data_IF_465790620992
#
_entry.id   IF_465790620992
#
_cell.length_a   1.000
_cell.length_b   1.000
_cell.length_c   1.000
_cell.angle_alpha   90.00
_cell.angle_beta   90.00
_cell.angle_gamma   90.00
#
_symmetry.space_group_name_H-M   'P 1'
#
loop_
_entity.id
_entity.type
_entity.pdbx_description
1 polymer ?
#
# COMPACT_ATOMS: atom_id res chain seq x y z
N UNK A 1 -12.05 46.22 -29.89
CA UNK A 1 -11.42 44.96 -29.23
C UNK A 1 -12.12 44.55 -27.53
N UNK A 2 -12.65 43.56 -27.97
CA UNK A 2 -12.99 43.21 -25.77
C UNK A 2 -11.46 43.28 -25.53
N UNK A 3 -11.58 43.66 -24.16
CA UNK A 3 -10.57 43.33 -23.01
C UNK A 3 -10.21 41.44 -23.03
N UNK A 4 -9.20 41.23 -22.74
CA UNK A 4 -8.50 39.35 -23.05
C UNK A 4 -9.71 39.05 -21.69
N UNK A 5 -9.75 39.84 -20.52
CA UNK A 5 -10.48 39.48 -19.46
C UNK A 5 -12.24 38.78 -19.61
N UNK A 6 -12.74 39.77 -20.37
CA UNK A 6 -14.45 39.24 -21.19
C UNK A 6 -14.48 38.02 -21.89
N UNK A 7 -13.37 38.64 -23.13
CA UNK A 7 -13.32 37.24 -23.57
C UNK A 7 -13.10 35.68 -22.53
N UNK A 8 -12.39 35.79 -22.15
CA UNK A 8 -12.00 34.55 -21.04
C UNK A 8 -13.29 33.96 -20.49
N UNK A 9 -13.99 35.11 -19.67
CA UNK A 9 -14.90 35.01 -18.93
C UNK A 9 -16.22 34.50 -19.73
N UNK A 10 -16.25 35.04 -20.85
CA UNK A 10 -17.21 34.54 -21.72
C UNK A 10 -17.44 33.39 -22.39
N UNK A 11 -16.48 32.76 -22.54
CA UNK A 11 -15.69 31.69 -23.02
C UNK A 11 -15.82 30.31 -21.91
N UNK A 12 -15.52 30.65 -20.26
CA UNK A 12 -15.67 29.86 -19.63
C UNK A 12 -17.59 29.63 -19.67
N UNK A 13 -18.33 30.60 -19.62
CA UNK A 13 -19.68 30.62 -19.57
C UNK A 13 -20.31 29.62 -20.80
N UNK A 14 -19.44 29.51 -22.00
CA UNK A 14 -19.74 28.74 -23.34
C UNK A 14 -19.27 27.41 -23.22
N UNK A 15 -18.06 27.43 -22.49
CA UNK A 15 -17.14 25.83 -22.69
C UNK A 15 -16.41 25.70 -21.11
N UNK A 16 -17.03 25.15 -20.03
CA UNK A 16 -15.81 25.05 -18.56
C UNK A 16 -15.31 23.71 -18.96
N UNK A 17 -13.99 24.08 -19.51
CA UNK A 17 -12.75 23.09 -19.86
C UNK A 17 -11.56 23.92 -19.00
N UNK A 18 -11.28 22.43 -17.87
CA UNK A 18 -9.75 22.84 -17.08
C UNK A 18 -8.82 23.78 -17.38
N UNK A 19 -8.37 23.46 -18.49
CA UNK A 19 -7.31 24.36 -19.30
C UNK A 19 -7.60 25.99 -18.70
N UNK A 20 -8.76 26.05 -19.47
CA UNK A 20 -9.18 27.80 -19.35
C UNK A 20 -9.58 28.41 -17.69
N UNK A 21 -9.97 27.44 -17.11
CA UNK A 21 -9.91 27.62 -15.68
C UNK A 21 -8.63 27.96 -14.81
N UNK A 22 -7.78 27.19 -15.32
CA UNK A 22 -6.81 27.22 -14.53
C UNK A 22 -5.62 28.60 -15.55
N UNK A 23 -6.08 28.88 -16.73
CA UNK A 23 -5.82 30.50 -17.43
C UNK A 23 -5.94 31.03 -17.02
N UNK A 24 -7.53 31.49 -16.93
CA UNK A 24 -7.78 32.56 -15.93
C UNK A 24 -7.47 33.11 -14.38
N UNK A 25 -7.79 32.06 -13.78
CA UNK A 25 -6.86 31.93 -12.49
C UNK A 25 -5.92 32.48 -12.72
N UNK A 26 -4.75 32.02 -13.30
CA UNK A 26 -3.28 32.70 -12.92
C UNK A 26 -3.41 33.60 -14.04
N UNK A 27 -3.95 34.02 -14.51
CA UNK A 27 -4.19 35.33 -15.13
C UNK A 27 -4.78 36.51 -13.80
N UNK A 28 -5.53 35.72 -13.08
CA UNK A 28 -5.84 36.68 -11.97
C UNK A 28 -5.23 36.73 -10.73
N UNK A 29 -4.26 35.70 -10.79
CA UNK A 29 -3.24 36.01 -9.62
C UNK A 29 -2.08 37.00 -10.09
N UNK A 30 -1.67 37.05 -11.21
CA UNK A 30 -0.89 37.60 -11.90
C UNK A 30 -0.98 39.51 -11.52
N UNK A 31 -1.95 39.53 -11.97
CA UNK A 31 -3.28 40.89 -11.40
C UNK A 31 -3.09 41.49 -10.12
N UNK A 32 -3.25 39.79 -9.17
CA UNK A 32 -3.47 40.41 -7.60
C UNK A 32 -4.81 40.49 -7.07
N UNK A 33 -5.80 39.84 -8.31
CA UNK A 33 -7.07 40.10 -8.00
C UNK A 33 -7.60 38.90 -7.10
N UNK A 34 -7.01 38.66 -5.50
CA UNK A 34 -7.31 37.48 -5.03
C UNK A 34 -9.01 36.85 -4.17
N UNK A 35 -9.45 37.95 -4.45
CA UNK A 35 -11.11 38.16 -4.52
C UNK A 35 -11.93 37.36 -5.69
N UNK A 36 -11.07 37.23 -7.42
CA UNK A 36 -11.74 37.11 -8.29
C UNK A 36 -11.35 35.41 -8.06
N UNK A 37 -10.44 35.69 -8.15
CA UNK A 37 -9.44 33.99 -7.88
C UNK A 37 -10.40 32.99 -6.85
N UNK A 38 -10.95 33.44 -5.48
CA UNK A 38 -11.61 33.02 -5.32
C UNK A 38 -12.89 32.34 -5.66
N UNK A 39 -13.60 33.54 -6.33
CA UNK A 39 -14.67 32.94 -6.83
C UNK A 39 -14.75 31.95 -8.30
N UNK A 40 -13.18 32.39 -8.85
CA UNK A 40 -13.34 31.40 -9.91
C UNK A 40 -12.94 29.77 -9.36
N UNK A 41 -12.30 29.73 -8.08
CA UNK A 41 -12.33 28.34 -7.51
C UNK A 41 -13.55 27.92 -7.75
N UNK A 42 -14.18 28.36 -6.52
CA UNK A 42 -15.73 28.48 -6.32
C UNK A 42 -16.45 27.79 -7.21
N UNK A 43 -16.41 28.57 -8.85
CA UNK A 43 -17.16 28.19 -8.95
C UNK A 43 -16.89 26.94 -10.37
N UNK A 44 -15.20 26.43 -10.52
CA UNK A 44 -14.58 25.75 -10.96
C UNK A 44 -15.21 24.49 -10.20
N UNK A 45 -15.13 24.52 -8.99
CA UNK A 45 -15.50 23.04 -7.83
C UNK A 45 -17.26 23.25 -7.94
N UNK A 46 -17.71 24.40 -8.26
CA UNK A 46 -19.48 23.86 -8.57
C UNK A 46 -19.64 22.98 -9.94
N UNK A 47 -18.07 23.48 -10.92
CA UNK A 47 -19.03 22.08 -11.97
C UNK A 47 -17.92 21.26 -12.06
N UNK A 48 -16.97 20.62 -11.55
CA UNK A 48 -16.51 19.80 -11.23
C UNK A 48 -16.04 19.29 -9.75
N UNK A 49 -16.44 19.31 -8.53
CA UNK A 49 -16.40 18.81 -7.10
C UNK A 49 -14.87 17.45 -7.12
N UNK A 50 -15.00 16.84 -7.73
CA UNK A 50 -14.82 15.64 -8.08
C UNK A 50 -12.84 15.97 -8.33
N UNK A 51 -12.63 17.20 -8.90
CA UNK A 51 -11.53 17.33 -9.01
C UNK A 51 -10.09 17.97 -8.11
N UNK A 52 -9.70 16.71 -7.01
CA UNK A 52 -8.84 17.30 -5.98
C UNK A 52 -7.72 18.10 -6.54
N UNK A 53 -7.43 18.36 -7.95
CA UNK A 53 -6.06 19.13 -8.21
C UNK A 53 -6.76 20.55 -7.94
N UNK A 54 -7.83 20.63 -8.27
CA UNK A 54 -8.54 22.06 -8.15
C UNK A 54 -8.62 22.17 -6.28
N UNK A 55 -8.76 21.63 -5.53
CA UNK A 55 -9.08 21.61 -4.33
C UNK A 55 -7.53 21.96 -4.05
N UNK A 56 -6.31 21.29 -3.99
CA UNK A 56 -5.38 21.68 -3.77
C UNK A 56 -4.22 22.84 -4.37
N UNK A 57 -4.96 23.30 -5.02
CA UNK A 57 -4.68 24.53 -5.64
C UNK A 57 -5.48 25.64 -4.75
N UNK A 58 -6.53 25.78 -4.73
CA UNK A 58 -7.14 26.57 -4.07
C UNK A 58 -6.83 26.64 -2.60
N UNK A 59 -6.81 25.52 -2.28
CA UNK A 59 -6.02 25.59 -0.52
C UNK A 59 -4.64 25.95 -0.64
N UNK A 60 -3.65 25.79 -1.46
CA UNK A 60 -2.44 26.53 -1.68
C UNK A 60 -2.25 27.76 -2.06
N UNK A 61 -3.18 28.47 -2.71
CA UNK A 61 -3.74 29.97 -2.92
C UNK A 61 -4.02 30.42 -1.19
N UNK A 62 -4.85 30.43 -1.02
CA UNK A 62 -5.35 30.80 0.49
C UNK A 62 -3.80 30.82 1.61
N UNK A 63 -2.76 29.07 1.38
CA UNK A 63 -2.10 29.23 2.21
C UNK A 63 -0.75 30.59 1.70
N UNK A 64 -0.83 30.64 1.00
CA UNK A 64 0.05 31.57 -0.06
C UNK A 64 -0.34 33.37 0.65
N UNK A 65 -1.27 33.47 0.53
CA UNK A 65 -1.93 34.44 1.53
C UNK A 65 -2.19 34.92 2.35
N UNK A 66 -1.44 33.48 3.71
CA UNK A 66 -1.42 33.78 5.05
C UNK A 66 -2.70 33.05 5.93
N UNK A 67 -3.87 32.89 4.99
CA UNK A 67 -5.09 32.06 5.58
C UNK A 67 -5.12 30.99 5.57
N UNK A 68 -4.48 30.71 6.86
CA UNK A 68 -4.18 29.22 7.09
C UNK A 68 -5.35 28.40 7.38
N UNK A 69 -6.57 28.96 8.02
CA UNK A 69 -8.28 28.61 8.23
C UNK A 69 -8.68 28.44 7.59
N UNK A 70 -8.98 29.54 6.26
CA UNK A 70 -9.32 28.76 5.05
C UNK A 70 -8.96 28.02 4.36
N UNK A 71 -7.19 27.72 4.46
CA UNK A 71 -7.13 26.70 3.40
C UNK A 71 -7.13 25.47 4.13
N UNK A 72 -7.20 25.80 5.19
CA UNK A 72 -8.02 24.18 6.27
C UNK A 72 -9.74 24.32 6.00
N UNK A 73 -10.17 24.98 6.41
CA UNK A 73 -11.56 24.44 5.56
C UNK A 73 -11.96 24.57 4.38
N UNK A 74 -10.92 24.61 3.51
CA UNK A 74 -11.03 23.95 1.85
C UNK A 74 -10.62 22.66 1.98
N UNK A 75 -10.00 22.17 2.49
CA UNK A 75 -9.19 20.62 2.44
C UNK A 75 -10.42 19.80 3.23
N UNK A 76 -10.61 20.33 4.47
CA UNK A 76 -12.07 19.81 5.08
C UNK A 76 -13.43 19.28 4.05
N UNK A 77 -13.47 20.68 3.30
CA UNK A 77 -14.80 20.29 2.61
C UNK A 77 -14.19 19.35 1.43
N UNK A 78 -12.64 19.36 1.18
CA UNK A 78 -12.60 18.59 -0.18
C UNK A 78 -12.95 16.76 0.03
N UNK A 79 -12.24 16.55 1.65
CA UNK A 79 -12.07 15.60 1.71
C UNK A 79 -13.85 14.61 2.15
N UNK A 80 -15.05 16.13 2.77
CA UNK A 80 -16.22 15.64 2.76
C UNK A 80 -16.63 15.17 1.73
N UNK A 81 -16.28 15.26 0.69
CA UNK A 81 -16.68 14.90 -0.89
C UNK A 81 -16.97 13.72 -1.16
N UNK A 82 -17.99 13.07 -1.78
CA UNK A 82 -18.22 11.72 -1.63
C UNK A 82 -17.84 10.97 -2.30
N UNK A 83 -17.20 11.37 -3.54
CA UNK A 83 -16.39 11.40 -4.84
C UNK A 83 -15.51 11.96 -5.20
N UNK A 84 -14.32 11.65 -5.13
CA UNK A 84 -13.07 12.15 -5.64
C UNK A 84 -12.18 11.25 -6.59
N UNK A 85 -11.57 11.68 -7.77
CA UNK A 85 -10.66 11.48 -9.06
C UNK A 85 -9.65 10.55 -8.14
N UNK A 86 -8.95 11.43 -7.01
CA UNK A 86 -7.93 10.86 -6.55
C UNK A 86 -7.62 11.20 -5.05
N UNK A 87 -8.19 10.27 -4.40
CA UNK A 87 -8.26 10.76 -2.68
C UNK A 87 -6.90 11.25 -1.59
N UNK A 88 -6.22 10.29 -2.65
CA UNK A 88 -4.73 9.75 -1.75
C UNK A 88 -3.66 11.39 -1.88
N UNK A 89 -4.02 12.12 -3.29
CA UNK A 89 -3.67 13.05 -3.29
C UNK A 89 -3.73 14.05 -2.91
N UNK A 90 -5.05 14.50 -2.57
CA UNK A 90 -5.56 15.21 -1.68
C UNK A 90 -5.33 14.95 -0.05
N UNK A 91 -5.22 14.24 0.51
CA UNK A 91 -4.66 13.46 1.71
C UNK A 91 -3.44 14.09 2.07
N UNK A 92 -2.73 13.62 1.15
CA UNK A 92 -1.31 13.71 1.13
C UNK A 92 -0.80 15.33 1.30
N UNK A 93 -1.43 15.80 0.44
CA UNK A 93 -1.45 17.51 0.29
C UNK A 93 -2.41 18.01 1.91
N UNK A 94 -3.13 17.50 2.30
CA UNK A 94 -3.42 17.83 3.48
C UNK A 94 -2.54 17.80 4.69
N UNK A 95 -2.58 16.48 4.77
CA UNK A 95 -1.22 16.11 5.82
C UNK A 95 0.01 16.93 5.60
N UNK A 96 0.72 17.03 4.25
CA UNK A 96 2.27 17.76 4.21
C UNK A 96 1.94 19.40 4.33
N UNK A 97 0.76 19.90 4.09
CA UNK A 97 0.03 21.33 4.63
C UNK A 97 0.17 21.33 6.24
N UNK A 98 -0.64 20.97 6.79
CA UNK A 98 -0.11 20.69 8.41
C UNK A 98 1.26 20.75 9.14
N UNK A 99 1.71 19.46 8.51
CA UNK A 99 2.82 19.62 8.86
C UNK A 99 4.21 20.19 8.65
N UNK A 100 3.52 21.10 7.48
CA UNK A 100 4.34 22.61 7.14
C UNK A 100 4.17 23.91 8.07
N UNK A 101 2.87 23.81 9.01
CA UNK A 101 2.41 24.42 9.72
C UNK A 101 2.56 24.16 11.03
N UNK A 102 3.57 23.30 11.72
CA UNK A 102 3.80 22.41 12.86
C UNK A 102 2.49 21.94 13.83
N UNK A 103 1.51 21.76 13.05
CA UNK A 103 0.70 21.55 13.85
C UNK A 103 0.36 19.64 13.79
N UNK A 104 1.29 19.10 14.42
CA UNK A 104 1.55 17.63 14.58
C UNK A 104 0.69 16.93 15.00
N UNK A 105 -0.46 17.29 15.92
CA UNK A 105 -1.14 16.83 16.70
C UNK A 105 -2.64 16.83 15.29
N UNK A 106 -2.87 17.71 14.57
CA UNK A 106 -3.49 16.82 13.42
C UNK A 106 -3.41 16.57 12.17
N UNK A 107 -2.26 16.59 12.27
CA UNK A 107 -1.19 15.69 11.35
C UNK A 107 -1.67 14.40 11.54
N UNK A 108 -1.68 13.53 12.59
CA UNK A 108 -1.77 12.69 13.28
C UNK A 108 -3.46 11.75 13.39
N UNK A 109 -4.32 13.14 13.66
CA UNK A 109 -5.19 12.74 13.35
C UNK A 109 -5.98 12.89 12.01
N UNK A 110 -5.44 12.96 10.62
CA UNK A 110 -5.41 12.92 9.55
C UNK A 110 -4.56 11.77 9.16
N UNK A 111 -3.86 11.42 8.98
CA UNK A 111 -3.52 9.81 9.34
C UNK A 111 -3.88 8.82 9.91
N UNK A 112 -4.81 9.10 11.07
CA UNK A 112 -5.79 7.92 11.36
C UNK A 112 -6.72 7.90 10.61
N UNK A 113 -7.29 8.97 10.76
CA UNK A 113 -8.89 9.60 9.49
C UNK A 113 -8.21 8.97 7.97
N UNK A 114 -7.13 8.74 7.34
CA UNK A 114 -7.02 8.40 6.42
C UNK A 114 -7.22 6.77 6.26
N UNK A 115 -6.49 6.10 7.24
CA UNK A 115 -6.06 4.69 7.44
C UNK A 115 -7.45 3.71 7.69
N UNK A 116 -8.65 4.65 8.48
CA UNK A 116 -9.90 4.44 8.73
C UNK A 116 -10.39 4.14 6.83
N UNK A 117 -10.49 5.21 6.64
CA UNK A 117 -11.05 5.16 4.78
C UNK A 117 -10.37 4.34 3.97
N UNK A 118 -8.93 3.89 4.18
CA UNK A 118 -8.26 3.10 3.50
C UNK A 118 -8.82 1.65 3.28
N UNK A 119 -8.89 1.17 4.74
CA UNK A 119 -9.04 -0.71 5.26
C UNK A 119 -10.80 -0.36 4.99
N UNK A 120 -11.68 0.50 4.83
CA UNK A 120 -13.08 0.64 4.50
C UNK A 120 -13.26 0.34 3.42
N UNK A 121 -12.30 0.87 2.22
CA UNK A 121 -12.67 0.74 0.67
C UNK A 121 -12.08 -0.34 0.14
N UNK A 122 -11.17 -1.18 1.10
CA UNK A 122 -10.61 -2.57 0.89
C UNK A 122 -11.42 -3.88 1.21
N UNK A 123 -12.54 -3.76 2.03
CA UNK A 123 -13.40 -4.49 2.84
C UNK A 123 -14.61 -4.56 1.43
N UNK A 124 -14.90 -3.01 1.30
CA UNK A 124 -15.98 -2.96 0.44
C UNK A 124 -15.60 -3.13 -1.25
N UNK A 125 -14.26 -3.14 -1.47
CA UNK A 125 -14.24 -3.65 -2.95
C UNK A 125 -13.86 -5.44 -2.72
N UNK A 126 -15.19 -6.23 -2.82
CA UNK A 126 -15.66 -7.18 -3.68
C UNK A 126 -14.93 -7.63 -4.61
N UNK A 127 -14.50 -6.56 -5.50
CA UNK A 127 -13.98 -6.34 -7.03
C UNK A 127 -12.61 -7.14 -6.86
N UNK A 128 -11.69 -7.94 -6.17
CA UNK A 128 -10.18 -8.89 -6.00
C UNK A 128 -10.79 -9.53 -6.73
N UNK A 129 -11.92 -10.18 -6.74
CA UNK A 129 -11.85 -11.71 -7.36
C UNK A 129 -12.47 -12.10 -8.88
N UNK A 130 -12.14 -10.84 -9.93
CA UNK A 130 -12.23 -11.18 -11.25
C UNK A 130 -11.31 -10.38 -11.90
N UNK A 131 -10.23 -9.94 -11.48
CA UNK A 131 -8.60 -9.71 -12.07
C UNK A 131 -8.24 -11.27 -11.91
N UNK A 132 -8.26 -11.90 -12.75
CA UNK A 132 -7.29 -12.97 -13.42
C UNK A 132 -5.95 -12.84 -13.08
N UNK A 133 -5.18 -14.13 -12.54
CA UNK A 133 -3.50 -13.82 -12.75
C UNK A 133 -3.32 -13.47 -13.81
N UNK A 134 -3.68 -13.82 -15.14
CA UNK A 134 -3.18 -14.76 -16.28
C UNK A 134 -2.39 -13.77 -17.38
N UNK A 135 -1.81 -12.44 -16.77
CA UNK A 135 -0.89 -11.23 -17.04
C UNK A 135 0.01 -11.02 -16.68
N UNK A 136 0.29 -11.08 -15.20
CA UNK A 136 1.99 -10.88 -14.50
C UNK A 136 2.68 -11.09 -14.99
N UNK A 137 3.26 -10.99 -16.56
CA UNK A 137 4.47 -11.39 -16.79
C UNK A 137 5.97 -10.41 -16.16
N UNK A 138 6.57 -11.21 -15.83
CA UNK A 138 7.90 -10.77 -15.08
C UNK A 138 8.27 -9.36 -15.01
N UNK A 139 8.44 -9.15 -14.08
CA UNK A 139 8.85 -7.94 -13.40
C UNK A 139 10.00 -8.19 -12.52
N UNK A 140 10.93 -9.27 -12.33
CA UNK A 140 11.29 -9.45 -10.93
C UNK A 140 13.16 -8.54 -10.76
N UNK A 141 13.26 -7.46 -11.34
CA UNK A 141 14.76 -6.83 -10.17
C UNK A 141 14.35 -5.33 -9.83
N UNK A 142 14.76 -5.07 -8.90
CA UNK A 142 14.42 -3.96 -7.91
C UNK A 142 14.85 -2.62 -9.28
N UNK A 143 15.80 -2.52 -9.89
CA UNK A 143 16.79 -1.69 -11.17
C UNK A 143 16.09 -2.09 -11.98
N UNK A 144 14.99 -2.76 -12.90
CA UNK A 144 13.74 -2.42 -13.77
C UNK A 144 12.22 -1.65 -13.19
N UNK A 145 12.27 -1.69 -12.65
CA UNK A 145 11.20 -0.73 -11.68
C UNK A 145 11.91 0.38 -11.68
N UNK A 146 12.60 0.78 -11.46
CA UNK A 146 13.76 2.16 -11.48
C UNK A 146 13.57 2.60 -13.12
N UNK A 147 13.53 2.47 -13.88
CA UNK A 147 13.75 2.39 -15.40
C UNK A 147 12.33 2.69 -15.89
N UNK A 148 11.23 1.82 -15.47
CA UNK A 148 9.68 2.11 -16.04
C UNK A 148 9.94 3.61 -15.71
N UNK A 149 9.69 3.47 -14.52
CA UNK A 149 9.60 4.88 -14.03
C UNK A 149 9.36 6.49 -14.94
N UNK A 150 9.68 6.64 -15.74
CA UNK A 150 10.03 7.70 -16.85
C UNK A 150 9.06 7.95 -17.88
N UNK A 151 8.24 6.83 -18.24
CA UNK A 151 7.45 7.21 -19.11
C UNK A 151 5.79 6.07 -19.24
N UNK A 152 5.65 5.63 -18.47
CA UNK A 152 4.03 5.25 -18.07
C UNK A 152 3.41 5.77 -17.12
N UNK A 153 2.70 6.73 -16.87
CA UNK A 153 1.27 6.75 -16.60
C UNK A 153 0.82 5.33 -16.21
N UNK A 154 0.63 4.87 -15.68
CA UNK A 154 -0.11 3.80 -14.73
C UNK A 154 0.83 2.36 -13.76
N UNK A 155 0.12 2.24 -12.84
CA UNK A 155 0.44 1.20 -11.51
C UNK A 155 1.23 2.33 -10.44
N UNK A 156 1.17 3.77 -10.47
CA UNK A 156 1.11 4.62 -8.97
C UNK A 156 0.44 5.01 -8.34
N UNK A 157 -0.77 4.68 -8.75
CA UNK A 157 -2.01 5.11 -8.22
C UNK A 157 -3.02 4.29 -6.95
N UNK A 158 -2.55 2.88 -6.87
CA UNK A 158 -2.82 2.26 -5.56
C UNK A 158 -1.63 2.88 -4.01
N UNK A 159 -2.24 3.80 -3.56
CA UNK A 159 -1.66 3.90 -2.31
C UNK A 159 -1.63 3.05 -1.11
N UNK A 160 -0.79 2.25 -1.38
CA UNK A 160 -0.35 0.72 -0.38
C UNK A 160 -1.01 0.86 0.85
N UNK A 161 -1.72 0.84 1.46
CA UNK A 161 -2.51 0.57 3.26
C UNK A 161 -0.64 0.60 3.45
N UNK A 162 0.17 -0.21 3.33
CA UNK A 162 1.47 -0.17 4.40
C UNK A 162 2.42 1.33 3.61
N UNK A 163 2.36 1.61 2.48
CA UNK A 163 2.58 3.10 2.48
C UNK A 163 2.08 4.13 2.98
N UNK A 164 0.91 3.82 3.58
CA UNK A 164 0.61 5.36 4.29
C UNK A 164 0.98 4.69 5.43
N UNK A 165 0.84 3.95 5.81
CA UNK A 165 1.46 3.62 7.53
C UNK A 165 3.14 3.73 7.42
N UNK A 166 3.78 3.52 6.62
CA UNK A 166 5.40 3.76 6.62
C UNK A 166 5.48 5.20 6.29
N UNK A 167 4.53 6.11 5.98
CA UNK A 167 4.65 7.54 5.84
C UNK A 167 4.38 8.30 6.92
N UNK A 168 3.19 7.59 7.44
CA UNK A 168 2.73 8.00 8.99
C UNK A 168 4.46 7.43 10.00
N UNK A 169 4.58 6.77 10.13
CA UNK A 169 5.68 6.13 10.94
C UNK A 169 7.23 6.74 10.99
N UNK A 170 7.50 7.39 9.25
CA UNK A 170 8.58 8.43 8.84
C UNK A 170 7.97 9.54 9.66
N UNK A 171 7.05 10.18 9.89
CA UNK A 171 6.45 11.43 10.08
C UNK A 171 6.42 11.25 11.73
N UNK A 172 6.15 10.72 12.39
CA UNK A 172 6.05 10.15 13.56
C UNK A 172 7.66 10.50 13.89
N UNK A 173 9.20 9.79 13.32
CA UNK A 173 10.22 9.92 12.90
C UNK A 173 10.88 11.57 13.30
N UNK A 174 10.14 12.05 12.52
CA UNK A 174 10.57 13.23 11.73
C UNK A 174 9.89 14.52 12.80
N UNK A 175 9.28 14.08 13.99
CA UNK A 175 8.78 14.79 15.08
C UNK A 175 9.97 15.46 16.04
N UNK A 176 9.67 16.33 16.80
CA UNK A 176 10.15 16.71 17.72
C UNK A 176 11.01 16.44 19.05
N UNK A 177 10.04 15.45 18.96
CA UNK A 177 10.05 14.77 20.23
C UNK A 177 11.41 13.37 21.11
N UNK A 178 11.70 13.72 21.97
CA UNK A 178 12.67 12.83 22.46
C UNK A 178 12.35 11.36 22.47
N UNK A 179 10.90 10.57 21.91
CA UNK A 179 11.03 9.27 22.27
C UNK A 179 10.21 9.42 20.68
N UNK A 180 10.65 10.05 19.73
CA UNK A 180 10.21 9.89 18.38
C UNK A 180 10.77 8.13 18.14
N UNK A 181 11.83 7.22 17.90
CA UNK A 181 11.69 6.12 17.59
C UNK A 181 10.83 5.04 18.25
N UNK A 182 10.20 5.07 19.67
CA UNK A 182 9.35 4.68 20.23
C UNK A 182 8.20 4.56 19.90
N UNK A 183 7.58 5.87 19.08
CA UNK A 183 6.59 6.05 18.40
C UNK A 183 6.79 5.78 17.20
N UNK A 184 7.37 6.12 16.46
CA UNK A 184 7.56 4.90 14.76
C UNK A 184 7.44 3.70 15.10
N UNK A 185 7.79 2.91 16.10
CA UNK A 185 7.86 1.38 16.13
C UNK A 185 6.73 0.65 16.51
N UNK A 186 5.66 1.93 17.39
CA UNK A 186 4.75 1.21 17.56
C UNK A 186 3.77 1.34 16.46
N UNK A 187 3.78 2.60 15.80
CA UNK A 187 3.39 2.64 14.21
C UNK A 187 3.76 1.30 13.30
N UNK A 188 4.77 1.16 13.32
CA UNK A 188 4.71 -0.32 12.63
C UNK A 188 4.23 -1.64 13.29
N UNK A 189 4.32 -1.90 14.70
CA UNK A 189 3.32 -2.44 15.30
C UNK A 189 1.90 -2.61 15.15
N UNK A 190 1.37 -1.68 15.11
CA UNK A 190 -0.19 -1.55 14.81
C UNK A 190 -0.27 -1.69 13.26
N UNK A 191 0.06 -1.09 12.29
CA UNK A 191 0.21 -1.63 10.78
C UNK A 191 0.32 -3.26 10.82
N UNK A 192 1.38 -3.58 11.27
CA UNK A 192 1.42 -4.87 11.02
C UNK A 192 0.44 -5.67 11.83
N UNK A 193 -0.61 -5.70 12.60
CA UNK A 193 -1.68 -6.29 13.21
C UNK A 193 -2.43 -5.74 12.41
N UNK A 194 -2.76 -4.69 12.19
CA UNK A 194 -3.61 -4.56 11.12
C UNK A 194 -3.70 -5.45 9.83
N UNK A 195 -2.79 -5.51 8.99
CA UNK A 195 -2.61 -6.31 7.73
C UNK A 195 -2.71 -7.81 7.97
N UNK A 196 -2.01 -8.16 9.12
CA UNK A 196 -2.74 -9.34 9.50
C UNK A 196 -4.45 -9.85 9.51
N UNK A 197 -4.88 -8.79 10.03
CA UNK A 197 -6.39 -9.01 10.17
C UNK A 197 -6.94 -8.94 9.32
N UNK A 198 -6.74 -7.81 8.15
CA UNK A 198 -6.86 -8.14 6.61
C UNK A 198 -5.83 -9.09 5.53
N UNK A 199 -5.58 -10.15 6.39
CA UNK A 199 -5.12 -11.22 5.56
C UNK A 199 -4.13 -10.85 4.50
N UNK A 200 -3.40 -9.50 4.10
CA UNK A 200 -3.04 -8.71 3.15
C UNK A 200 -1.60 -8.98 3.26
N UNK A 201 -1.14 -10.28 2.26
CA UNK A 201 0.17 -10.85 2.66
C UNK A 201 1.28 -9.62 2.15
N UNK A 202 1.04 -9.57 0.54
CA UNK A 202 2.16 -8.50 0.00
C UNK A 202 2.58 -7.54 0.46
N UNK A 203 1.21 -6.61 1.09
CA UNK A 203 1.58 -5.70 1.83
C UNK A 203 2.38 -5.45 2.98
N UNK A 204 1.73 -6.82 3.64
CA UNK A 204 2.70 -7.05 4.86
C UNK A 204 4.09 -7.28 5.34
N UNK A 205 4.31 -7.98 3.84
CA UNK A 205 5.66 -8.33 3.37
C UNK A 205 6.52 -7.00 3.17
N UNK A 206 5.86 -5.58 2.01
CA UNK A 206 6.35 -4.44 2.12
C UNK A 206 6.65 -3.29 3.74
N UNK A 207 5.72 -3.58 4.24
CA UNK A 207 5.35 -2.94 5.52
C UNK A 207 7.15 -3.57 6.40
N UNK A 208 6.95 -4.69 6.40
CA UNK A 208 8.23 -6.05 7.23
C UNK A 208 9.47 -5.10 6.44
N UNK A 209 9.64 -5.04 5.25
CA UNK A 209 11.05 -4.71 4.74
C UNK A 209 11.41 -3.28 5.65
N UNK A 210 10.18 -2.00 5.31
CA UNK A 210 10.76 -1.16 5.66
C UNK A 210 10.86 -0.97 6.98
N UNK A 211 10.12 -1.78 8.23
CA UNK A 211 10.34 -2.04 9.78
C UNK A 211 11.70 -2.40 9.70
N UNK A 212 12.42 -3.47 8.87
CA UNK A 212 13.52 -4.20 9.20
C UNK A 212 14.83 -2.86 8.86
N UNK A 213 14.85 -2.37 7.67
CA UNK A 213 15.33 -0.62 7.46
C UNK A 213 15.31 -0.17 8.47
N UNK A 214 14.29 0.10 9.18
CA UNK A 214 14.09 1.10 10.14
C UNK A 214 14.70 1.08 11.49
N UNK A 215 14.96 -0.47 12.26
CA UNK A 215 15.41 -1.06 12.98
C UNK A 215 16.44 -0.77 12.74
N UNK A 216 17.44 -1.33 11.53
CA UNK A 216 18.69 -1.35 11.12
C UNK A 216 19.35 0.21 11.20
N UNK A 217 18.48 1.03 10.60
CA UNK A 217 19.25 2.44 11.07
C UNK A 217 18.85 3.10 12.40
N UNK A 218 17.74 2.89 13.00
CA UNK A 218 17.23 3.64 14.52
C UNK A 218 17.41 2.71 15.61
N UNK A 219 17.31 1.45 15.39
CA UNK A 219 16.95 0.47 16.60
C UNK A 219 17.98 -0.31 16.91
N UNK A 220 18.22 -0.92 18.10
CA UNK A 220 18.82 -1.84 18.52
C UNK A 220 19.00 -3.34 17.64
N UNK A 221 19.75 -3.93 18.50
CA UNK A 221 20.03 -5.65 17.59
C UNK A 221 18.94 -6.42 18.48
N UNK A 222 18.63 -6.24 19.47
CA UNK A 222 17.34 -7.28 20.10
C UNK A 222 16.16 -7.02 18.97
N UNK A 223 15.48 -5.57 18.62
CA UNK A 223 14.62 -5.14 18.16
C UNK A 223 14.95 -5.44 16.79
N UNK A 224 15.75 -5.51 16.27
CA UNK A 224 15.73 -5.85 15.00
C UNK A 224 16.08 -7.12 14.36
N UNK A 225 16.42 -8.13 15.78
CA UNK A 225 16.06 -9.63 15.52
C UNK A 225 14.53 -9.74 16.10
N UNK A 226 13.97 -9.36 16.82
CA UNK A 226 12.36 -9.45 16.38
C UNK A 226 11.67 -9.27 15.32
N UNK A 227 11.88 -8.45 14.35
CA UNK A 227 11.27 -7.99 12.97
C UNK A 227 12.01 -9.04 12.00
N UNK A 228 13.14 -9.18 12.08
CA UNK A 228 13.67 -10.50 11.70
C UNK A 228 12.98 -11.58 11.59
N UNK A 229 12.36 -12.35 12.52
CA UNK A 229 11.54 -13.15 13.26
C UNK A 229 10.45 -13.98 12.61
N UNK A 230 9.62 -11.96 12.09
CA UNK A 230 8.68 -11.87 11.72
C UNK A 230 8.17 -12.03 10.22
N UNK A 231 9.46 -11.72 9.62
CA UNK A 231 9.92 -12.03 7.91
C UNK A 231 9.13 -13.36 7.47
N UNK A 232 8.70 -13.00 6.11
CA UNK A 232 7.70 -14.28 5.59
C UNK A 232 8.92 -14.89 4.74
N UNK A 233 8.31 -15.93 4.35
CA UNK A 233 9.23 -17.19 3.14
C UNK A 233 8.56 -16.99 1.86
N UNK A 234 9.18 -17.13 1.23
CA UNK A 234 8.40 -17.02 0.00
C UNK A 234 8.46 -18.11 -0.44
N UNK A 235 6.82 -18.70 -0.79
CA UNK A 235 7.19 -20.32 -1.63
C UNK A 235 6.20 -20.55 -2.84
N UNK A 236 6.69 -21.14 -4.01
CA UNK A 236 6.15 -21.87 -4.79
C UNK A 236 4.98 -22.37 -4.74
N UNK A 237 3.96 -22.15 -4.86
CA UNK A 237 2.51 -22.67 -5.06
C UNK A 237 2.18 -23.32 -6.47
N UNK A 238 1.63 -24.14 -6.93
CA UNK A 238 0.77 -24.59 -8.06
C UNK A 238 -0.56 -24.80 -7.92
N UNK A 239 -1.43 -23.24 -8.21
CA UNK A 239 -2.90 -23.66 -8.15
C UNK A 239 -3.45 -24.32 -9.75
N UNK A 240 -4.15 -25.60 -9.50
CA UNK A 240 -5.27 -25.77 -11.14
C UNK A 240 -6.19 -24.33 -11.31
N UNK A 241 -5.68 -24.46 -12.59
CA UNK A 241 -6.84 -23.46 -13.27
C UNK A 241 -7.87 -24.00 -14.27
N UNK A 242 -9.11 -23.79 -13.92
CA UNK A 242 -10.27 -24.31 -14.95
C UNK A 242 -10.78 -22.87 -15.71
N UNK A 243 -10.57 -23.51 -17.24
CA UNK A 243 -11.21 -22.73 -18.08
C UNK A 243 -12.56 -22.88 -18.04
N UNK A 244 -13.46 -21.25 -18.54
CA UNK A 244 -14.92 -21.38 -18.36
C UNK A 244 -16.03 -22.63 -18.90
N UNK A 245 -15.28 -23.62 -19.50
CA UNK A 245 -15.46 -24.28 -20.38
C UNK A 245 -15.56 -25.53 -19.27
N UNK A 246 -14.78 -25.49 -18.23
CA UNK A 246 -14.99 -27.04 -17.01
C UNK A 246 -13.58 -27.83 -17.55
N UNK A 247 -12.55 -27.67 -18.73
CA UNK A 247 -11.70 -28.23 -19.67
C UNK A 247 -10.40 -28.00 -18.16
N UNK A 248 -9.34 -28.98 -18.06
CA UNK A 248 -8.62 -28.78 -17.53
C UNK A 248 -7.75 -28.32 -18.16
N UNK A 249 -7.35 -26.64 -18.03
CA UNK A 249 -6.00 -26.02 -18.88
C UNK A 249 -4.51 -26.24 -17.76
N UNK A 250 -4.75 -26.64 -17.00
CA UNK A 250 -2.71 -26.93 -16.38
C UNK A 250 -2.82 -26.39 -15.14
N UNK A 251 -1.55 -26.26 -14.86
CA UNK A 251 -1.17 -25.89 -13.51
C UNK A 251 -0.58 -24.48 -13.66
N UNK A 252 -1.16 -23.15 -12.98
CA UNK A 252 -0.64 -21.79 -12.61
C UNK A 252 0.92 -22.11 -11.70
N UNK A 253 1.87 -21.92 -11.73
CA UNK A 253 2.73 -21.07 -10.80
C UNK A 253 2.63 -19.93 -10.33
N UNK A 254 2.19 -19.76 -8.55
CA UNK A 254 2.27 -18.16 -8.18
C UNK A 254 2.85 -18.41 -6.91
N UNK A 255 3.35 -17.28 -6.36
CA UNK A 255 4.32 -16.97 -5.09
C UNK A 255 3.21 -16.53 -4.28
N UNK A 256 3.80 -17.97 -2.45
CA UNK A 256 2.82 -17.59 -1.60
C UNK A 256 3.58 -16.62 -0.57
N UNK A 257 3.51 -16.42 0.49
CA UNK A 257 3.90 -15.60 1.46
C UNK A 257 3.77 -16.62 2.72
N UNK A 258 4.73 -17.15 3.43
CA UNK A 258 4.04 -18.11 4.29
C UNK A 258 5.08 -16.89 5.73
N UNK A 259 4.19 -16.42 6.87
CA UNK A 259 4.96 -16.11 8.02
C UNK A 259 5.13 -16.92 8.98
N UNK A 260 6.40 -17.39 9.81
CA UNK A 260 6.46 -17.68 10.85
C UNK A 260 5.54 -17.71 12.17
N UNK A 261 4.62 -16.70 12.14
CA UNK A 261 4.10 -16.71 13.37
C UNK A 261 2.33 -17.42 13.31
N UNK A 262 1.84 -17.08 11.67
CA UNK A 262 0.65 -17.63 11.39
C UNK A 262 0.46 -19.14 11.12
N UNK A 263 1.82 -19.75 11.01
CA UNK A 263 1.76 -21.36 10.90
C UNK A 263 1.78 -21.76 12.27
N UNK A 264 2.38 -21.27 13.65
CA UNK A 264 1.88 -21.44 14.95
C UNK A 264 0.23 -21.68 15.16
N UNK A 265 -0.45 -20.71 14.77
CA UNK A 265 -1.52 -20.91 14.76
C UNK A 265 -2.11 -21.67 14.42
N UNK A 266 -1.86 -22.55 13.77
CA UNK A 266 -2.64 -23.85 12.69
C UNK A 266 -2.27 -25.08 13.06
N UNK A 267 -2.62 -25.31 14.51
CA UNK A 267 -2.53 -26.65 15.55
C UNK A 267 -2.63 -28.07 14.06
N UNK A 268 -3.25 -28.07 13.12
CA UNK A 268 -3.62 -29.09 12.53
C UNK A 268 -2.50 -29.80 11.62
N UNK A 269 -1.51 -28.62 10.96
CA UNK A 269 -0.59 -28.61 10.25
C UNK A 269 0.59 -29.28 11.11
N UNK A 270 0.81 -29.06 12.11
CA UNK A 270 2.14 -29.86 13.29
C UNK A 270 1.74 -30.99 13.31
N UNK A 271 0.52 -31.37 13.30
CA UNK A 271 -0.21 -32.92 13.45
C UNK A 271 0.09 -33.82 12.33
N UNK A 272 0.07 -33.18 11.01
CA UNK A 272 0.38 -33.75 9.43
C UNK A 272 1.67 -33.75 9.23
N UNK A 273 2.37 -32.73 9.68
CA UNK A 273 3.99 -33.49 9.76
C UNK A 273 4.58 -34.13 10.58
N UNK A 274 4.47 -34.40 11.41
CA UNK A 274 4.26 -35.37 12.76
C UNK A 274 3.80 -36.68 11.75
N UNK A 275 2.64 -36.50 11.12
CA UNK A 275 2.21 -37.99 11.11
C UNK A 275 3.19 -38.70 9.77
N UNK A 276 3.26 -37.37 8.46
CA UNK A 276 4.75 -37.56 7.51
C UNK A 276 5.77 -38.08 7.93
N UNK A 277 6.76 -37.69 9.78
CA UNK A 277 7.31 -38.16 9.82
C UNK A 277 7.49 -39.53 10.51
N UNK A 278 6.25 -39.32 11.10
CA UNK A 278 5.96 -41.20 11.88
C UNK A 278 6.06 -42.32 10.27
N UNK A 279 5.63 -41.93 9.38
CA UNK A 279 5.80 -42.88 8.43
C UNK A 279 6.69 -42.86 7.04
N UNK A 280 7.37 -41.57 7.23
CA UNK A 280 9.05 -41.91 6.64
C UNK A 280 9.54 -42.85 7.56
N UNK A 281 9.96 -42.35 8.92
CA UNK A 281 10.07 -43.42 10.01
C UNK A 281 9.89 -44.83 9.99
N UNK A 282 8.53 -45.11 9.74
CA UNK A 282 7.92 -46.46 9.19
C UNK A 282 8.92 -47.18 8.12
N UNK A 283 8.40 -46.24 6.84
CA UNK A 283 9.34 -46.91 5.61
C UNK A 283 11.43 -47.15 5.61
N UNK A 284 11.79 -46.40 6.25
CA UNK A 284 13.08 -46.14 6.77
C UNK A 284 13.48 -47.76 7.77
N UNK A 285 12.59 -47.92 8.57
CA UNK A 285 12.85 -49.48 9.88
C UNK A 285 12.38 -50.28 8.77
N UNK A 286 11.26 -50.28 7.75
CA UNK A 286 10.63 -52.05 7.19
C UNK A 286 12.20 -52.07 6.86
N UNK A 287 12.68 -50.79 5.56
CA UNK A 287 13.97 -51.26 4.43
C UNK A 287 15.33 -51.65 5.23
N UNK A 288 15.11 -51.17 6.41
CA UNK A 288 16.49 -51.75 7.66
C UNK A 288 15.85 -53.51 7.92
N UNK A 289 15.22 -53.65 8.07
CA UNK A 289 14.80 -55.26 8.46
C UNK A 289 14.76 -55.94 7.26
N UNK A 290 14.55 -55.59 5.62
CA UNK A 290 14.72 -56.14 4.69
C UNK A 290 16.05 -56.47 4.33
N UNK A 291 16.92 -55.50 4.48
CA UNK A 291 18.54 -55.69 4.73
C UNK A 291 18.81 -56.41 5.22
N UNK A 292 18.61 -56.73 6.04
CA UNK A 292 19.06 -57.47 7.65
C UNK A 292 18.92 -58.90 7.04
N UNK A 293 17.66 -59.36 6.80
CA UNK A 293 17.53 -61.07 5.79
C UNK A 293 18.03 -61.17 4.83
N UNK A 294 18.73 -60.41 3.65
CA UNK A 294 18.88 -60.60 3.04
C UNK A 294 20.50 -61.28 2.81
N UNK A 295 21.49 -60.77 4.20
CA UNK A 295 22.54 -61.52 4.51
C UNK A 295 22.88 -62.61 5.34
N UNK A 296 21.74 -63.43 5.46
CA UNK A 296 22.19 -64.96 6.17
C UNK A 296 22.12 -66.15 5.26
N UNK A 297 21.57 -66.01 4.17
CA UNK A 297 21.39 -66.98 2.82
C UNK A 297 22.57 -67.33 2.31
N UNK A 298 23.88 -66.84 2.34
CA UNK A 298 25.42 -67.18 1.49
C UNK A 298 26.58 -68.41 2.48
N UNK A 299 25.68 -68.90 3.35
CA UNK A 299 27.12 -69.90 4.44
C UNK A 299 26.25 -71.14 4.53
N UNK A 300 26.12 -71.83 3.38
CA UNK A 300 25.38 -73.50 3.75
C UNK A 300 25.36 -73.92 2.45
N UNK A 301 26.82 -74.08 1.32
CA UNK A 301 26.96 -75.45 0.49
C UNK A 301 28.37 -75.35 0.49
N UNK A 302 29.25 -75.91 1.29
CA UNK A 302 30.25 -76.97 1.02
C UNK A 302 30.47 -78.14 2.35
N UNK A 303 30.01 -78.92 2.42
CA UNK A 303 30.17 -80.40 2.86
C UNK A 303 29.70 -81.27 2.29
N UNK A 304 30.20 -82.18 1.74
CA UNK A 304 30.45 -83.39 1.08
C UNK A 304 31.04 -84.37 0.10
#
# INVERSE_FOLDING_TARGET
>A
MWPPKVCVGMALGMCPKDKLYRGYIDLEIQLREFDRCRILYEKFLEFGPENCVTWMRFAELETLLGDTDRARAIYELAVNQPRLDMPELLWKAYIDFEVSLGESKKAKKNYECLLERTLHVKDSTEIRTSISPSSAVELNTPRALANYATEAVDLQDLLYVSQVWMSYAQFELASADESNVELARRVYERANLSLRGANEKEERVLLLEAWREFETQHGDESSLNNVIKKMPRRVKKRQRVQADDGTEEGWEEFFDYIFPEDEATKPNLKLLEMAKAWKKQQQTNDEEKEGEDDDDDSNSSSES
#
